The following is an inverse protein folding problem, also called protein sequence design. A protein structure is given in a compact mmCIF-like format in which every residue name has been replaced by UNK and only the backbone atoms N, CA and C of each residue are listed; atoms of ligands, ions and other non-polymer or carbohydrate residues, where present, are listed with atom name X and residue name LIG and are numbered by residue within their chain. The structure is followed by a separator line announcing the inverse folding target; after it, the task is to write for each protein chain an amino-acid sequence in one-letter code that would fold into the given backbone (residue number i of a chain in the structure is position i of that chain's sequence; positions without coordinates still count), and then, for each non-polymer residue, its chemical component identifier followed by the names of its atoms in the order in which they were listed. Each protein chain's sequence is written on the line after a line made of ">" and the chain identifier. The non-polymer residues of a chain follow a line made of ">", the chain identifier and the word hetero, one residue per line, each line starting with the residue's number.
data_IF_257640032201
#
_entry.id   IF_257640032201
#
_cell.length_a   1.000
_cell.length_b   1.000
_cell.length_c   1.000
_cell.angle_alpha   90.00
_cell.angle_beta   90.00
_cell.angle_gamma   90.00
#
_symmetry.space_group_name_H-M   'P 1'
#
loop_
_entity.id
_entity.type
_entity.pdbx_description
1 polymer ?
#
# COMPACT_ATOMS: atom_id res chain seq x y z
N UNK A 1 -5.46 8.29 29.79
CA UNK A 1 -4.95 7.06 30.99
C UNK A 1 -5.54 6.33 31.02
N UNK A 2 -5.07 5.17 30.77
CA UNK A 2 -5.35 4.11 30.43
C UNK A 2 -4.38 2.90 31.17
N UNK A 3 -4.49 3.00 32.36
CA UNK A 3 -3.78 2.05 33.71
C UNK A 3 -3.27 1.21 32.74
N UNK A 4 -1.75 0.55 32.33
CA UNK A 4 -1.14 -0.65 31.98
C UNK A 4 -1.13 -1.93 32.67
N UNK A 5 -2.33 -1.54 33.74
CA UNK A 5 -2.29 -2.76 34.77
C UNK A 5 -3.37 -3.51 35.38
N UNK A 6 -3.99 -3.07 34.47
CA UNK A 6 -5.57 -4.03 34.20
C UNK A 6 -5.83 -5.20 33.01
N UNK A 7 -4.66 -6.18 33.00
CA UNK A 7 -4.48 -6.88 31.82
C UNK A 7 -5.29 -8.48 33.03
N UNK A 8 -6.45 -9.07 32.37
CA UNK A 8 -6.37 -10.78 33.56
C UNK A 8 -5.55 -11.25 33.00
N UNK A 9 -5.06 -11.73 34.29
CA UNK A 9 -3.83 -12.69 34.44
C UNK A 9 -3.83 -13.91 33.22
N UNK A 10 -3.45 -13.83 31.91
CA UNK A 10 -3.39 -15.43 31.48
C UNK A 10 -3.16 -16.38 32.32
N UNK A 11 -3.87 -17.06 31.87
CA UNK A 11 -3.79 -18.87 32.87
C UNK A 11 -2.54 -19.39 32.45
N UNK A 12 -1.63 -19.97 33.28
CA UNK A 12 -0.66 -20.65 32.93
C UNK A 12 -1.03 -21.74 32.23
N UNK A 13 -0.55 -21.40 30.70
CA UNK A 13 -0.68 -22.92 29.98
C UNK A 13 0.27 -23.28 29.64
N UNK A 14 0.39 -24.39 29.63
CA UNK A 14 1.59 -25.53 28.75
C UNK A 14 2.67 -25.52 27.97
N UNK A 15 3.57 -25.28 28.31
CA UNK A 15 4.74 -25.10 27.45
C UNK A 15 5.05 -25.94 26.36
N UNK A 16 4.38 -26.34 25.57
CA UNK A 16 3.97 -27.44 25.01
C UNK A 16 3.58 -27.71 23.33
N UNK A 17 2.57 -26.67 22.84
CA UNK A 17 1.87 -26.98 22.17
C UNK A 17 1.55 -25.30 21.78
N UNK A 18 2.12 -24.16 20.47
CA UNK A 18 1.66 -23.43 20.07
C UNK A 18 2.14 -23.77 18.34
N UNK A 19 1.39 -24.35 17.86
CA UNK A 19 2.00 -24.98 16.64
C UNK A 19 0.60 -23.85 15.64
N UNK A 20 -0.28 -23.73 16.32
CA UNK A 20 -1.22 -22.86 15.57
C UNK A 20 -1.48 -21.43 15.86
N UNK A 21 -1.92 -20.90 15.18
CA UNK A 21 -3.06 -19.28 15.50
C UNK A 21 -4.23 -19.67 16.06
N UNK A 22 -3.89 -18.49 17.68
CA UNK A 22 -4.81 -18.45 18.28
C UNK A 22 -6.34 -18.17 18.19
N UNK A 23 -6.65 -16.82 16.51
CA UNK A 23 -7.60 -16.85 16.40
C UNK A 23 -7.51 -15.22 17.04
N UNK A 24 -6.73 -14.47 17.58
CA UNK A 24 -6.76 -13.28 18.55
C UNK A 24 -6.92 -12.02 17.13
N UNK A 25 -6.74 -11.88 16.31
CA UNK A 25 -7.28 -11.67 15.34
C UNK A 25 -5.84 -9.57 15.64
N UNK A 26 -4.91 -9.90 16.35
CA UNK A 26 -4.08 -8.76 16.80
C UNK A 26 -3.02 -8.19 15.23
N UNK A 27 -2.17 -9.83 15.06
CA UNK A 27 -1.67 -9.53 13.79
C UNK A 27 -2.43 -9.14 12.32
N UNK A 28 -3.65 -9.42 12.16
CA UNK A 28 -4.65 -9.21 11.28
C UNK A 28 -4.92 -7.49 11.12
N UNK A 29 -4.96 -7.01 12.33
CA UNK A 29 -5.68 -5.81 12.52
C UNK A 29 -3.81 -4.59 12.36
N UNK A 30 -3.13 -5.53 12.42
CA UNK A 30 -1.85 -4.41 11.85
C UNK A 30 -1.78 -4.41 10.55
N UNK A 31 -1.83 -4.69 10.14
CA UNK A 31 -1.95 -4.88 8.23
C UNK A 31 -1.57 -5.71 7.33
N UNK A 32 -1.72 -7.32 7.84
CA UNK A 32 -2.01 -8.20 7.23
C UNK A 32 -0.77 -9.17 6.83
N UNK A 33 -0.20 -9.81 6.33
CA UNK A 33 0.75 -10.82 5.78
C UNK A 33 1.31 -10.31 4.82
N UNK A 34 2.51 -9.98 4.66
CA UNK A 34 3.06 -10.15 3.07
C UNK A 34 3.71 -11.46 2.03
N UNK A 35 3.83 -11.46 1.20
CA UNK A 35 3.37 -12.75 0.14
C UNK A 35 4.80 -12.85 -0.17
N UNK A 36 5.19 -15.00 -0.25
CA UNK A 36 6.26 -15.58 -0.75
C UNK A 36 6.02 -16.42 -1.37
N UNK A 37 7.06 -16.75 -2.38
CA UNK A 37 6.88 -17.97 -3.39
C UNK A 37 6.45 -18.68 -3.19
N UNK A 38 6.04 -19.27 -1.91
CA UNK A 38 5.13 -20.47 -1.56
C UNK A 38 3.33 -19.96 -1.57
N UNK A 39 3.37 -18.90 -1.69
CA UNK A 39 1.79 -18.21 -1.38
C UNK A 39 1.46 -18.21 -2.98
N UNK A 40 2.25 -18.37 -4.21
CA UNK A 40 1.65 -17.98 -5.78
C UNK A 40 0.65 -19.90 -5.69
N UNK A 41 0.67 -20.89 -4.80
CA UNK A 41 -0.29 -21.34 -5.18
C UNK A 41 -1.41 -21.18 -4.88
N UNK A 42 -1.82 -20.37 -4.06
CA UNK A 42 -2.88 -19.51 -3.49
C UNK A 42 -3.53 -19.06 -4.62
N UNK A 43 -2.45 -18.58 -5.27
CA UNK A 43 -3.90 -17.49 -6.55
C UNK A 43 -3.96 -18.34 -7.90
N UNK A 44 -2.90 -19.63 -7.90
CA UNK A 44 -3.41 -20.90 -9.36
C UNK A 44 -4.22 -21.24 -8.80
N UNK A 45 -4.60 -21.84 -7.52
CA UNK A 45 -6.08 -22.51 -7.14
C UNK A 45 -6.89 -21.30 -7.24
N UNK A 46 -6.61 -20.80 -6.62
CA UNK A 46 -7.56 -19.02 -6.59
C UNK A 46 -8.36 -19.20 -5.33
N UNK A 47 -7.67 -19.05 -4.47
CA UNK A 47 -8.01 -18.71 -3.11
C UNK A 47 -7.45 -17.28 -2.49
N UNK A 48 -6.59 -16.81 -3.20
CA UNK A 48 -6.13 -15.42 -3.80
C UNK A 48 -6.10 -14.90 -4.73
N UNK A 49 -6.52 -13.55 -4.82
CA UNK A 49 -6.86 -12.89 -6.30
C UNK A 49 -5.75 -11.75 -6.27
N UNK A 50 -5.59 -11.28 -7.44
CA UNK A 50 -4.95 -10.13 -7.53
C UNK A 50 -5.67 -8.66 -6.67
N UNK A 51 -6.54 -8.60 -6.66
CA UNK A 51 -7.34 -7.92 -6.12
C UNK A 51 -7.55 -7.84 -4.29
N UNK A 52 -6.81 -9.02 -4.21
CA UNK A 52 -6.86 -9.27 -2.73
C UNK A 52 -5.70 -8.55 -2.32
N UNK A 53 -4.74 -7.92 -2.75
CA UNK A 53 -3.00 -7.46 -2.68
C UNK A 53 -3.40 -6.20 -2.60
N UNK A 54 -2.17 -5.79 -1.99
CA UNK A 54 -1.30 -4.15 -2.12
C UNK A 54 -0.38 -4.57 -2.27
N UNK A 55 0.43 -3.72 -3.70
CA UNK A 55 1.59 -3.64 -4.06
C UNK A 55 2.27 -2.27 -3.18
N UNK A 56 3.32 -2.10 -2.32
CA UNK A 56 4.31 -1.11 -1.72
C UNK A 56 5.85 -1.31 -2.42
N UNK A 57 5.48 -0.26 -3.28
CA UNK A 57 7.03 0.13 -4.25
C UNK A 57 8.11 -0.06 -3.80
N UNK A 58 9.19 -0.31 -4.07
CA UNK A 58 10.65 -0.09 -3.92
C UNK A 58 10.75 1.20 -3.59
N UNK A 59 11.55 1.24 -2.79
CA UNK A 59 11.36 2.33 -2.08
C UNK A 59 9.85 3.24 -1.45
N UNK A 60 9.67 3.00 -1.41
CA UNK A 60 8.42 3.35 -0.14
C UNK A 60 8.81 2.94 1.31
N UNK A 61 8.61 3.93 2.10
CA UNK A 61 8.15 4.27 3.64
C UNK A 61 7.66 3.22 3.43
N UNK A 62 8.15 2.06 4.40
CA UNK A 62 7.29 0.86 5.02
C UNK A 62 7.66 0.51 6.68
N UNK A 63 6.70 0.19 7.36
CA UNK A 63 6.94 -0.24 8.51
C UNK A 63 7.97 -1.19 8.50
N UNK A 64 9.25 -1.67 9.24
CA UNK A 64 9.49 -3.04 9.58
C UNK A 64 9.45 -3.41 11.16
N UNK A 65 9.44 -4.55 11.45
CA UNK A 65 9.39 -5.57 12.71
C UNK A 65 9.78 -4.73 13.49
N UNK A 66 10.82 -4.28 13.93
CA UNK A 66 11.10 -3.21 14.69
C UNK A 66 9.80 -1.94 14.92
N UNK A 67 9.58 -1.62 14.23
CA UNK A 67 8.48 -0.82 14.12
C UNK A 67 9.30 0.64 13.61
N UNK A 68 10.39 0.11 13.09
CA UNK A 68 10.95 1.81 12.21
C UNK A 68 10.50 1.66 10.71
N UNK A 69 10.01 3.45 10.62
CA UNK A 69 9.87 3.54 8.78
C UNK A 69 10.71 3.36 8.17
N UNK A 70 11.36 2.92 6.94
CA UNK A 70 12.33 2.38 6.54
C UNK A 70 11.91 2.14 4.63
N UNK A 71 12.73 2.70 3.69
CA UNK A 71 12.19 2.57 2.56
C UNK A 71 12.89 1.10 1.88
N UNK A 72 11.94 0.61 1.37
CA UNK A 72 12.01 -0.92 0.76
C UNK A 72 13.15 -1.11 -0.26
N UNK A 73 13.75 -2.20 -0.11
CA UNK A 73 14.52 -2.12 -0.91
C UNK A 73 14.13 -2.73 -2.54
N UNK A 74 13.04 -3.58 -2.33
CA UNK A 74 12.20 -3.97 -3.63
C UNK A 74 10.69 -4.10 -3.49
N UNK A 75 10.12 -4.11 -4.19
CA UNK A 75 8.33 -3.85 -3.96
C UNK A 75 8.12 -4.86 -2.77
N UNK A 76 7.07 -4.97 -2.47
CA UNK A 76 6.44 -5.44 -1.34
C UNK A 76 4.63 -5.82 -1.58
N UNK A 77 4.65 -7.42 -2.29
CA UNK A 77 3.46 -7.78 -2.44
C UNK A 77 2.74 -7.70 -0.81
N UNK A 78 1.58 -7.42 -0.57
CA UNK A 78 0.73 -8.07 0.71
C UNK A 78 -0.80 -8.23 0.53
N UNK A 79 -1.26 -8.49 1.51
CA UNK A 79 -2.46 -8.70 1.57
C UNK A 79 -3.42 -7.08 2.01
N UNK A 80 -3.96 -6.49 1.56
CA UNK A 80 -4.47 -5.34 1.41
C UNK A 80 -5.28 -5.33 2.72
N UNK A 81 -5.12 -4.32 3.08
CA UNK A 81 -6.66 -3.99 4.22
C UNK A 81 -7.76 -3.73 3.54
N UNK A 82 -8.57 -3.59 4.47
CA UNK A 82 -10.39 -3.40 4.39
C UNK A 82 -10.56 -1.94 3.40
N UNK A 83 -9.73 -1.12 3.94
CA UNK A 83 -9.80 0.35 3.52
C UNK A 83 -8.48 1.23 3.49
N UNK A 84 -8.53 0.47 2.38
CA UNK A 84 -6.83 1.63 2.19
C UNK A 84 -7.44 3.18 2.18
N UNK A 85 -6.22 3.45 2.82
CA UNK A 85 -6.08 5.06 3.26
C UNK A 85 -6.71 6.05 1.77
N UNK A 86 -7.90 6.32 1.88
CA UNK A 86 -8.91 6.96 1.09
C UNK A 86 -8.84 8.13 1.88
N UNK A 87 -7.92 8.79 1.53
CA UNK A 87 -8.43 10.81 1.57
C UNK A 87 -8.67 11.21 2.81
N UNK A 88 -8.24 10.47 3.83
CA UNK A 88 -9.04 10.69 5.33
C UNK A 88 -7.86 11.34 6.01
N UNK A 89 -7.66 12.35 6.89
CA UNK A 89 -7.23 12.47 7.73
C UNK A 89 -6.72 12.20 9.26
N UNK A 90 -7.54 10.71 9.15
CA UNK A 90 -8.01 9.61 10.49
C UNK A 90 -7.19 8.80 10.48
N UNK A 91 -5.93 8.60 9.15
CA UNK A 91 -5.95 7.09 9.32
C UNK A 91 -6.65 5.98 8.55
N UNK A 92 -5.97 5.21 7.89
CA UNK A 92 -6.96 4.38 7.08
C UNK A 92 -6.79 2.95 8.02
N UNK A 93 -7.79 1.84 8.03
CA UNK A 93 -8.03 0.84 8.59
C UNK A 93 -6.81 0.32 8.04
N UNK A 94 -5.75 -0.08 8.56
CA UNK A 94 -4.90 -0.93 8.41
C UNK A 94 -5.25 -2.47 8.57
N UNK A 95 -6.54 -2.74 9.47
CA UNK A 95 -7.19 -4.64 9.39
C UNK A 95 -7.08 -4.84 7.86
N UNK A 96 -6.13 -5.89 8.08
CA UNK A 96 -5.91 -7.26 7.01
C UNK A 96 -7.40 -7.68 6.23
N UNK A 97 -8.12 -7.62 4.92
CA UNK A 97 -9.09 -7.57 4.18
C UNK A 97 -10.22 -9.10 4.70
N UNK A 98 -9.34 -9.85 4.99
CA UNK A 98 -9.83 -11.53 5.55
C UNK A 98 -10.44 -11.81 6.75
N UNK A 99 -10.05 -10.56 7.66
CA UNK A 99 -10.24 -10.07 9.17
C UNK A 99 -11.90 -10.61 9.36
N UNK A 100 -12.91 -10.95 9.74
CA UNK A 100 -13.89 -10.49 10.44
C UNK A 100 -13.84 -9.99 11.83
N UNK A 101 -14.21 -8.72 11.49
CA UNK A 101 -14.22 -7.98 13.04
C UNK A 101 -14.85 -8.53 13.98
N UNK A 102 -15.96 -9.22 13.98
CA UNK A 102 -17.20 -9.24 15.18
C UNK A 102 -16.51 -10.35 15.67
N UNK A 103 -15.65 -11.25 14.92
CA UNK A 103 -15.28 -12.45 15.89
C UNK A 103 -14.08 -12.88 15.80
N UNK A 104 -13.35 -12.15 15.24
CA UNK A 104 -12.00 -12.22 14.72
C UNK A 104 -11.18 -13.76 14.01
N UNK A 105 -12.60 -14.01 13.10
CA UNK A 105 -12.23 -15.10 12.30
C UNK A 105 -11.29 -14.99 11.23
N UNK A 106 -10.53 -15.91 10.63
CA UNK A 106 -10.06 -15.18 9.44
C UNK A 106 -11.02 -16.09 8.14
N UNK A 107 -11.64 -15.39 7.14
CA UNK A 107 -12.19 -15.95 6.27
C UNK A 107 -11.32 -16.98 5.03
N UNK A 108 -10.16 -16.77 5.48
CA UNK A 108 -8.99 -17.69 4.30
C UNK A 108 -8.08 -18.62 5.53
N UNK A 109 -8.51 -19.00 6.53
CA UNK A 109 -7.89 -20.01 7.44
C UNK A 109 -7.06 -21.00 7.42
N UNK A 110 -7.73 -22.36 6.04
CA UNK A 110 -7.32 -22.71 5.44
C UNK A 110 -6.10 -22.62 4.83
N UNK A 111 -6.45 -21.53 3.77
CA UNK A 111 -5.51 -20.78 2.80
C UNK A 111 -4.90 -20.14 3.04
N UNK A 112 -4.83 -19.85 4.55
CA UNK A 112 -3.34 -18.89 5.01
C UNK A 112 -1.87 -18.58 4.20
N UNK A 113 -1.82 -17.30 4.09
CA UNK A 113 -0.28 -17.36 3.48
C UNK A 113 0.99 -17.52 4.53
N UNK A 114 2.20 -17.65 4.00
CA UNK A 114 3.62 -18.09 4.56
C UNK A 114 3.52 -17.12 5.97
N UNK A 115 3.20 -15.88 6.25
CA UNK A 115 3.95 -15.52 6.97
C UNK A 115 2.52 -15.51 8.17
N UNK A 116 1.25 -16.18 7.50
CA UNK A 116 0.21 -15.95 8.49
C UNK A 116 0.35 -17.14 9.13
N UNK A 117 0.80 -18.34 9.00
CA UNK A 117 1.16 -19.65 9.00
C UNK A 117 2.85 -19.68 10.50
N UNK A 118 3.96 -18.85 9.80
CA UNK A 118 4.61 -18.55 10.68
C UNK A 118 4.15 -17.88 12.10
N UNK A 119 3.25 -17.06 11.90
CA UNK A 119 3.43 -16.21 13.23
C UNK A 119 2.58 -16.82 14.43
N UNK A 120 3.55 -17.15 15.28
CA UNK A 120 2.99 -17.63 16.73
C UNK A 120 3.00 -16.05 17.68
N UNK A 121 2.01 -16.50 18.57
CA UNK A 121 2.27 -15.27 19.28
C UNK A 121 2.72 -15.31 20.78
N UNK A 122 3.47 -16.42 20.76
CA UNK A 122 4.43 -16.83 22.07
C UNK A 122 5.84 -17.03 21.48
N UNK A 123 6.05 -17.11 20.13
CA UNK A 123 7.20 -17.18 19.22
C UNK A 123 7.61 -16.62 17.96
N UNK A 124 7.83 -15.39 17.83
CA UNK A 124 7.97 -14.69 16.48
C UNK A 124 9.39 -15.10 15.42
N UNK A 125 10.14 -16.31 16.37
CA UNK A 125 11.24 -16.48 15.79
C UNK A 125 11.16 -16.83 13.66
N UNK A 126 10.32 -17.69 13.78
CA UNK A 126 9.78 -18.30 12.38
C UNK A 126 9.33 -17.24 11.40
N UNK A 127 8.40 -16.34 11.92
CA UNK A 127 8.02 -14.83 11.27
C UNK A 127 9.27 -14.21 10.67
N UNK A 128 10.04 -13.89 11.63
CA UNK A 128 10.99 -13.25 11.88
C UNK A 128 12.63 -13.64 10.95
N UNK A 129 12.20 -15.18 10.60
CA UNK A 129 13.23 -15.82 9.83
C UNK A 129 12.88 -15.77 8.18
N UNK A 130 11.30 -15.68 8.09
CA UNK A 130 10.87 -15.86 7.09
C UNK A 130 10.69 -13.86 6.43
N UNK A 131 11.06 -13.20 7.27
CA UNK A 131 11.07 -11.50 6.91
C UNK A 131 12.47 -11.19 5.71
N UNK A 132 12.36 -11.12 4.64
CA UNK A 132 12.68 -10.64 3.82
C UNK A 132 13.02 -11.77 2.89
N UNK A 133 13.11 -12.94 3.17
CA UNK A 133 12.97 -14.48 2.35
C UNK A 133 12.13 -14.49 1.41
N UNK A 134 12.36 -14.75 -0.25
CA UNK A 134 11.43 -15.25 -1.09
C UNK A 134 10.34 -14.49 -1.25
N UNK A 135 10.11 -12.77 -1.61
CA UNK A 135 9.51 -12.19 -1.34
C UNK A 135 8.87 -11.97 -2.96
N UNK A 136 7.16 -12.34 -3.26
CA UNK A 136 7.23 -12.24 -4.48
C UNK A 136 6.85 -10.73 -4.63
N UNK A 137 7.28 -10.34 -6.32
CA UNK A 137 6.69 -9.30 -7.19
C UNK A 137 5.15 -9.52 -7.63
N UNK A 138 4.58 -8.11 -7.99
CA UNK A 138 3.60 -8.33 -8.75
C UNK A 138 3.47 -9.23 -10.43
N UNK A 139 4.80 -9.21 -10.59
CA UNK A 139 4.81 -9.93 -12.07
C UNK A 139 4.91 -11.17 -11.80
N UNK A 140 5.41 -12.35 -10.47
CA UNK A 140 5.37 -12.89 -9.86
C UNK A 140 3.59 -13.73 -9.94
N UNK A 141 2.98 -12.75 -9.21
CA UNK A 141 1.39 -13.12 -8.99
C UNK A 141 0.73 -12.83 -10.11
N UNK A 142 0.71 -12.19 -11.19
CA UNK A 142 0.24 -12.22 -12.42
C UNK A 142 0.25 -13.28 -13.34
N UNK A 143 1.97 -13.74 -13.15
CA UNK A 143 2.40 -14.92 -14.18
C UNK A 143 1.72 -16.32 -13.10
N UNK A 144 1.57 -16.43 -11.73
CA UNK A 144 0.67 -17.53 -11.62
C UNK A 144 -0.80 -17.15 -11.24
N UNK A 145 -1.10 -16.28 -11.56
CA UNK A 145 -2.64 -15.84 -11.61
C UNK A 145 -3.10 -16.61 -12.84
N UNK A 146 -2.40 -16.02 -14.50
CA UNK A 146 -2.33 -16.75 -15.40
C UNK A 146 -2.55 -18.19 -15.55
N UNK A 147 -1.18 -18.55 -14.72
CA UNK A 147 -1.31 -20.00 -15.27
C UNK A 147 -1.92 -20.61 -14.66
N UNK A 148 -2.82 -20.50 -13.17
CA UNK A 148 -4.38 -21.13 -12.86
C UNK A 148 -5.78 -20.31 -13.57
N UNK A 149 -5.69 -19.89 -14.53
CA UNK A 149 -7.43 -19.48 -14.85
C UNK A 149 -7.85 -20.48 -16.08
N UNK A 150 -7.06 -21.75 -16.30
CA UNK A 150 -7.60 -22.61 -17.05
C UNK A 150 -8.59 -23.35 -15.73
N UNK A 151 -7.51 -23.92 -14.84
CA UNK A 151 -8.35 -24.20 -13.49
C UNK A 151 -9.57 -24.02 -13.35
N UNK A 152 -9.10 -22.72 -12.26
CA UNK A 152 -10.66 -22.14 -11.93
C UNK A 152 -11.75 -22.36 -13.06
N UNK A 153 -11.07 -21.85 -14.33
CA UNK A 153 -12.12 -21.63 -14.92
C UNK A 153 -13.10 -22.92 -15.09
N UNK A 154 -12.57 -24.06 -15.21
CA UNK A 154 -13.30 -25.56 -15.03
C UNK A 154 -13.58 -26.16 -13.64
N UNK A 155 -13.60 -25.20 -12.79
CA UNK A 155 -14.13 -25.24 -11.29
C UNK A 155 -15.31 -24.42 -11.26
N UNK A 156 -15.48 -23.13 -11.95
CA UNK A 156 -16.73 -22.39 -12.05
C UNK A 156 -17.68 -22.89 -12.75
N UNK A 157 -17.31 -23.87 -13.79
CA UNK A 157 -18.54 -24.66 -14.83
C UNK A 157 -18.69 -25.56 -13.87
N UNK A 158 -18.02 -26.42 -13.52
CA UNK A 158 -19.46 -27.11 -12.43
C UNK A 158 -19.50 -27.30 -11.52
N UNK A 159 -20.33 -25.82 -11.15
CA UNK A 159 -20.88 -25.38 -10.24
C UNK A 159 -22.24 -24.72 -11.14
N UNK A 160 -22.18 -24.80 -12.21
CA UNK A 160 -23.50 -24.14 -12.79
C UNK A 160 -24.09 -25.32 -13.91
N UNK A 161 -25.08 -25.90 -12.96
CA UNK A 161 -26.11 -26.56 -13.89
C UNK A 161 -27.31 -26.07 -14.28
N UNK A 162 -26.53 -25.41 -15.80
CA UNK A 162 -27.62 -25.06 -16.89
C UNK A 162 -26.74 -23.70 -17.73
N UNK A 163 -26.28 -24.16 -18.39
CA UNK A 163 -26.24 -23.16 -19.78
C UNK A 163 -25.46 -23.81 -21.04
N UNK A 164 -26.45 -23.92 -22.34
CA UNK A 164 -26.23 -24.16 -23.63
C UNK A 164 -24.40 -24.09 -24.14
N UNK A 165 -23.82 -25.37 -24.79
CA UNK A 165 -22.65 -25.02 -25.11
C UNK A 165 -21.90 -24.39 -26.08
N UNK A 166 -23.05 -23.61 -26.67
CA UNK A 166 -22.78 -22.40 -28.22
C UNK A 166 -22.02 -21.24 -27.87
N UNK A 167 -23.02 -20.90 -26.68
CA UNK A 167 -22.40 -19.51 -25.81
C UNK A 167 -21.43 -19.44 -25.16
N UNK A 168 -20.72 -20.27 -24.67
CA UNK A 168 -19.65 -20.74 -23.94
C UNK A 168 -18.61 -20.90 -24.62
N UNK A 169 -18.18 -20.49 -25.71
CA UNK A 169 -16.84 -20.52 -27.03
C UNK A 169 -16.90 -19.06 -27.07
N UNK A 170 -17.64 -18.12 -26.43
CA UNK A 170 -17.25 -16.75 -26.73
C UNK A 170 -16.58 -15.96 -25.72
N UNK A 171 -15.28 -15.56 -25.44
CA UNK A 171 -14.93 -14.77 -24.78
C UNK A 171 -15.61 -14.11 -23.90
N UNK A 172 -15.53 -14.84 -22.64
CA UNK A 172 -15.42 -13.78 -21.41
C UNK A 172 -13.95 -13.66 -21.42
N UNK A 173 -13.56 -12.05 -22.21
CA UNK A 173 -12.19 -11.89 -22.27
C UNK A 173 -11.74 -11.72 -20.99
N UNK A 174 -10.94 -12.55 -20.38
CA UNK A 174 -9.95 -12.35 -19.16
C UNK A 174 -9.70 -11.10 -19.06
N UNK A 175 -10.26 -9.97 -18.49
CA UNK A 175 -10.53 -8.83 -17.81
C UNK A 175 -9.24 -8.59 -16.80
N UNK A 176 -8.32 -7.27 -16.73
CA UNK A 176 -7.97 -6.71 -15.83
C UNK A 176 -6.65 -7.84 -15.55
N UNK A 177 -6.26 -7.95 -14.87
CA UNK A 177 -4.97 -8.81 -14.35
C UNK A 177 -4.94 -10.19 -14.77
N UNK A 178 -6.52 -11.00 -15.18
CA UNK A 178 -6.30 -11.94 -15.81
C UNK A 178 -5.92 -12.16 -17.91
N UNK A 179 -5.71 -10.73 -18.06
CA UNK A 179 -5.73 -10.25 -19.94
C UNK A 179 -4.23 -11.17 -20.05
N UNK A 180 -4.36 -12.01 -20.87
CA UNK A 180 -3.26 -12.57 -21.18
C UNK A 180 -2.67 -11.47 -22.69
N UNK A 181 -3.05 -11.10 -23.10
CA UNK A 181 -2.84 -9.79 -24.06
C UNK A 181 -2.42 -8.27 -23.77
N UNK A 182 -2.72 -8.12 -22.35
CA UNK A 182 -2.12 -7.03 -21.69
C UNK A 182 -0.53 -6.82 -21.04
N UNK A 183 0.76 -6.06 -21.88
CA UNK A 183 1.70 -6.09 -21.73
C UNK A 183 2.22 -5.63 -20.45
N UNK A 184 1.61 -6.25 -19.28
CA UNK A 184 1.49 -5.84 -17.85
C UNK A 184 3.12 -5.66 -17.48
N UNK A 185 4.61 -5.98 -17.98
CA UNK A 185 5.73 -5.70 -17.45
C UNK A 185 5.98 -4.19 -18.18
N UNK A 186 5.67 -3.91 -19.19
CA UNK A 186 5.60 -2.40 -19.98
C UNK A 186 5.15 -1.48 -19.40
N UNK A 187 3.58 -1.66 -18.91
CA UNK A 187 2.71 -0.81 -18.27
C UNK A 187 3.37 -0.47 -17.13
N UNK A 188 3.39 -1.42 -16.24
CA UNK A 188 4.18 -1.33 -14.75
C UNK A 188 5.60 -0.59 -14.74
N UNK A 189 6.42 -0.96 -15.86
CA UNK A 189 7.64 0.06 -16.13
C UNK A 189 7.95 1.16 -16.11
N UNK A 190 6.79 1.68 -16.92
CA UNK A 190 6.41 3.03 -17.37
C UNK A 190 5.90 3.73 -16.33
N UNK A 191 4.95 3.18 -15.32
CA UNK A 191 4.59 3.95 -14.23
C UNK A 191 5.53 4.12 -13.20
N UNK A 192 6.79 3.26 -12.92
CA UNK A 192 7.63 3.31 -12.35
C UNK A 192 8.79 4.45 -12.89
N UNK A 193 8.96 4.44 -13.75
CA UNK A 193 9.93 5.71 -14.15
C UNK A 193 9.68 7.38 -13.95
N UNK A 194 8.17 7.06 -13.82
CA UNK A 194 7.65 8.51 -13.07
C UNK A 194 6.92 8.50 -11.99
N UNK A 195 6.66 7.62 -11.21
CA UNK A 195 6.45 7.43 -10.26
C UNK A 195 7.19 6.55 -9.47
N UNK A 196 7.98 5.64 -9.54
CA UNK A 196 9.16 4.84 -8.52
C UNK A 196 10.18 5.78 -7.72
N UNK A 197 10.72 4.97 -7.07
CA UNK A 197 11.48 5.60 -5.95
C UNK A 197 12.18 6.23 -6.68
N UNK A 198 13.28 5.81 -7.73
CA UNK A 198 14.16 6.97 -7.96
C UNK A 198 13.97 8.57 -8.03
N UNK A 199 12.64 8.47 -8.66
CA UNK A 199 11.58 9.71 -8.35
C UNK A 199 11.84 10.57 -7.28
N UNK A 200 10.78 9.89 -6.57
CA UNK A 200 10.27 10.20 -5.24
C UNK A 200 11.10 10.09 -4.17
N UNK A 201 12.32 9.77 -4.10
CA UNK A 201 13.30 9.47 -2.67
C UNK A 201 13.95 11.26 -2.52
N UNK A 202 14.22 11.60 -3.23
CA UNK A 202 14.98 12.97 -3.36
C UNK A 202 14.37 13.85 -2.89
N UNK A 203 12.95 14.18 -3.84
CA UNK A 203 11.64 14.84 -3.81
C UNK A 203 11.09 14.57 -2.11
N UNK A 204 10.89 13.14 -1.82
CA UNK A 204 9.92 12.76 -0.75
C UNK A 204 10.89 13.38 0.81
N UNK A 205 12.42 12.92 0.70
CA UNK A 205 13.24 13.89 1.71
C UNK A 205 13.46 15.53 1.38
N UNK A 206 13.02 16.05 0.63
CA UNK A 206 13.14 17.79 1.08
C UNK A 206 11.34 17.69 0.75
N UNK A 207 10.69 16.97 0.61
CA UNK A 207 9.43 17.33 1.41
C UNK A 207 8.89 17.17 2.45
N UNK A 208 9.93 16.39 3.22
CA UNK A 208 9.68 16.14 4.73
C UNK A 208 10.58 17.09 5.54
N UNK A 209 11.48 17.60 5.27
CA UNK A 209 12.47 18.77 5.40
C UNK A 209 11.74 19.89 5.70
N UNK A 210 11.14 20.38 4.89
CA UNK A 210 10.17 21.57 4.89
C UNK A 210 9.07 21.31 5.24
N UNK A 211 8.40 20.44 5.67
CA UNK A 211 7.46 19.89 6.63
C UNK A 211 7.73 20.02 7.82
N UNK A 212 8.90 19.75 8.19
CA UNK A 212 9.10 19.45 9.62
C UNK A 212 9.76 21.15 9.86
N UNK A 213 10.31 21.88 9.40
CA UNK A 213 10.75 22.96 9.47
C UNK A 213 9.20 24.02 9.28
N UNK A 214 8.18 23.84 8.56
CA UNK A 214 7.42 24.30 8.71
C UNK A 214 6.52 24.25 10.05
N UNK A 215 6.61 23.14 10.23
CA UNK A 215 6.00 22.80 11.89
C UNK A 215 6.62 23.44 12.12
N UNK A 216 8.11 23.61 12.67
CA UNK A 216 8.75 24.35 14.22
C UNK A 216 8.40 25.61 13.63
N UNK A 217 8.42 25.95 12.82
CA UNK A 217 8.15 27.74 12.75
C UNK A 217 6.65 27.95 13.25
N UNK A 218 5.45 26.85 13.09
CA UNK A 218 4.23 27.48 13.37
C UNK A 218 3.59 26.41 14.52
N UNK A 219 4.29 26.01 15.35
CA UNK A 219 3.51 24.95 17.02
C UNK A 219 2.09 25.71 17.13
N UNK A 220 1.61 24.56 17.13
CA UNK A 220 -0.17 24.64 17.29
C UNK A 220 -1.22 24.65 16.24
N UNK A 221 -0.19 25.08 14.99
CA UNK A 221 -1.41 25.55 13.82
C UNK A 221 -2.07 24.19 13.88
N UNK A 222 -3.27 24.21 13.78
CA UNK A 222 -3.91 22.80 12.58
C UNK A 222 -4.95 23.82 12.23
N UNK A 223 -4.86 22.53 10.97
CA UNK A 223 -5.36 22.73 9.77
C UNK A 223 -4.46 23.82 8.64
N UNK A 224 -4.74 23.62 6.84
CA UNK A 224 -3.88 23.39 6.33
C UNK A 224 -3.31 24.74 5.61
N UNK A 225 -1.92 24.80 6.29
CA UNK A 225 -0.69 25.56 5.70
C UNK A 225 -0.80 24.76 4.79
N UNK A 226 -0.73 25.78 3.32
CA UNK A 226 -0.36 25.66 2.00
C UNK A 226 1.55 25.39 1.90
N UNK A 227 2.09 24.24 1.86
CA UNK A 227 2.97 24.36 1.60
C UNK A 227 3.71 25.84 0.33
N UNK A 228 4.80 26.83 0.98
CA UNK A 228 4.66 28.07 0.32
C UNK A 228 5.42 27.70 -1.13
N UNK A 229 4.25 27.89 -2.19
CA UNK A 229 5.03 28.20 -3.78
C UNK A 229 5.60 29.24 -3.82
N UNK A 230 6.82 29.37 -3.86
CA UNK A 230 7.67 30.63 -3.09
C UNK A 230 6.93 31.77 -2.16
N UNK A 231 8.12 32.50 -1.97
CA UNK A 231 7.16 33.78 -0.43
C UNK A 231 6.66 34.66 -1.98
N UNK A 232 5.41 35.64 -0.95
CA UNK A 232 5.35 36.45 -1.80
C UNK A 232 6.40 37.68 -0.63
N UNK A 233 7.39 37.76 -1.41
CA UNK A 233 8.65 38.83 -1.01
C UNK A 233 7.69 40.16 0.11
N UNK A 234 7.37 39.94 1.41
CA UNK A 234 7.28 41.68 1.70
C UNK A 234 8.37 42.25 2.05
N UNK A 235 8.78 43.80 1.60
CA UNK A 235 9.59 44.09 1.98
C UNK A 235 10.12 44.33 3.19
N UNK A 236 10.64 43.36 3.84
CA UNK A 236 11.66 43.38 4.80
C UNK A 236 13.37 43.86 4.54
N UNK A 237 13.88 44.37 5.69
CA UNK A 237 15.18 45.02 5.33
C UNK A 237 16.49 44.71 4.99
N UNK A 238 16.59 42.67 5.57
CA UNK A 238 18.11 41.90 5.41
C UNK A 238 17.45 40.62 4.13
N UNK A 239 17.86 41.21 3.14
CA UNK A 239 18.15 40.32 1.52
C UNK A 239 18.65 38.43 2.56
N UNK A 240 17.65 37.54 2.15
CA UNK A 240 18.01 36.35 2.85
C UNK A 240 19.64 35.64 1.95
N UNK A 241 19.68 35.22 3.09
CA UNK A 241 21.14 34.69 2.23
C UNK A 241 21.13 33.91 1.70
N UNK A 242 22.03 33.75 0.43
CA UNK A 242 22.46 32.84 -0.48
C UNK A 242 21.72 31.40 -0.48
N UNK A 243 22.11 30.75 0.69
CA UNK A 243 21.87 29.42 1.29
C UNK A 243 20.35 29.59 1.56
N UNK A 244 19.55 30.40 2.13
CA UNK A 244 18.12 30.32 2.57
C UNK A 244 17.34 30.45 0.72
N UNK A 245 17.51 30.96 -0.16
CA UNK A 245 17.32 31.12 -1.05
C UNK A 245 17.60 29.75 -2.08
N UNK A 246 18.70 29.12 -1.81
CA UNK A 246 19.10 27.66 -2.98
C UNK A 246 18.04 26.96 -1.48
N UNK A 247 17.50 26.87 -0.43
CA UNK A 247 16.95 26.28 0.30
C UNK A 247 15.57 25.94 -0.21
N UNK A 248 15.06 27.33 -0.42
CA UNK A 248 13.82 27.49 -0.96
C UNK A 248 13.44 27.28 -2.53
N UNK A 249 14.31 27.53 -3.24
CA UNK A 249 14.32 27.27 -4.66
C UNK A 249 14.44 25.15 -4.56
N UNK A 250 14.86 24.77 -4.08
CA UNK A 250 14.78 23.08 -3.85
C UNK A 250 13.86 22.78 -3.68
N UNK A 251 13.16 23.17 -2.81
CA UNK A 251 12.00 23.01 -2.44
C UNK A 251 10.81 22.94 -3.21
N UNK A 252 10.61 24.77 -3.62
CA UNK A 252 9.85 24.97 -4.81
C UNK A 252 10.08 23.77 -5.83
N UNK A 253 10.99 23.01 -5.56
CA UNK A 253 11.35 22.17 -7.07
C UNK A 253 10.51 20.58 -7.20
N UNK A 254 11.20 20.61 -5.58
CA UNK A 254 10.57 19.30 -5.13
C UNK A 254 8.78 19.30 -4.53
N UNK A 255 8.27 20.02 -4.87
CA UNK A 255 6.78 20.21 -4.84
C UNK A 255 6.31 20.34 -5.63
N UNK A 256 6.94 21.19 -6.72
CA UNK A 256 6.23 20.84 -8.44
C UNK A 256 6.50 19.49 -8.82
N UNK A 257 7.90 19.11 -8.92
CA UNK A 257 8.03 17.56 -9.24
C UNK A 257 6.99 16.37 -8.78
N UNK A 258 6.79 16.96 -7.39
CA UNK A 258 5.92 15.47 -6.45
C UNK A 258 4.17 15.75 -7.27
N UNK A 259 3.56 17.10 -7.47
CA UNK A 259 2.89 17.33 -7.55
C UNK A 259 2.32 16.51 -9.39
N UNK A 260 3.60 16.88 -10.06
CA UNK A 260 3.39 16.82 -11.67
C UNK A 260 3.41 15.14 -11.55
N UNK A 261 4.44 14.55 -10.58
CA UNK A 261 4.32 12.94 -10.51
C UNK A 261 2.60 12.67 -10.19
N UNK A 262 2.11 13.33 -8.84
CA UNK A 262 0.55 12.75 -8.81
C UNK A 262 -0.47 13.13 -9.79
N UNK A 263 -0.46 14.37 -11.01
CA UNK A 263 -1.39 14.40 -11.82
C UNK A 263 -1.02 13.13 -12.59
N UNK A 264 -0.03 12.85 -12.97
CA UNK A 264 0.52 11.45 -13.63
C UNK A 264 -0.29 10.26 -13.27
N UNK A 265 0.09 9.90 -12.29
CA UNK A 265 -0.61 8.81 -11.18
C UNK A 265 -2.16 8.81 -11.67
N UNK A 266 -2.45 10.07 -11.20
CA UNK A 266 -3.80 10.08 -11.37
C UNK A 266 -4.49 9.73 -12.90
N UNK A 267 -3.79 10.16 -13.60
CA UNK A 267 -3.63 10.14 -15.15
C UNK A 267 -3.88 8.83 -15.70
N UNK A 268 -2.94 8.47 -15.54
CA UNK A 268 -1.91 6.75 -15.74
C UNK A 268 -3.02 5.62 -15.26
N UNK A 269 -3.46 5.78 -14.05
CA UNK A 269 -4.61 4.80 -13.15
C UNK A 269 -6.09 4.58 -14.11
N UNK A 270 -6.12 5.79 -14.23
CA UNK A 270 -7.38 5.95 -15.50
C UNK A 270 -7.35 5.28 -17.07
N UNK A 271 -6.20 5.36 -17.71
CA UNK A 271 -5.88 5.17 -18.75
C UNK A 271 -5.51 3.27 -18.46
N UNK A 272 -5.36 3.13 -17.66
CA UNK A 272 -4.97 1.38 -17.21
C UNK A 272 -6.50 0.69 -17.36
N UNK A 273 -7.36 1.19 -16.60
CA UNK A 273 -8.83 1.38 -16.79
C UNK A 273 -9.30 0.84 -18.07
N UNK A 274 -9.25 2.40 -18.72
CA UNK A 274 -10.26 2.27 -19.94
C UNK A 274 -9.53 1.80 -20.94
N UNK A 275 -8.25 1.12 -21.12
CA UNK A 275 -6.82 0.69 -22.02
C UNK A 275 -6.64 -0.86 -21.76
N UNK A 276 -6.36 -1.13 -20.57
CA UNK A 276 -6.07 -2.24 -20.08
C UNK A 276 -7.24 -2.89 -19.80
N UNK A 277 -8.34 -2.24 -19.49
CA UNK A 277 -9.52 -3.63 -18.62
C UNK A 277 -9.38 -3.98 -17.41
N UNK A 278 -7.89 -2.88 -16.47
CA UNK A 278 -8.40 -3.43 -14.56
C UNK A 278 -9.22 -2.72 -14.03
N UNK A 279 -9.62 -3.54 -13.23
CA UNK A 279 -11.18 -3.04 -12.16
C UNK A 279 -10.34 -2.13 -11.35
N UNK A 280 -11.30 -1.40 -10.72
CA UNK A 280 -11.07 -0.31 -9.69
C UNK A 280 -10.20 -1.41 -8.77
N UNK A 281 -10.57 -2.07 -8.10
CA UNK A 281 -9.97 -3.13 -7.06
C UNK A 281 -8.24 -3.65 -7.15
N UNK A 282 -8.00 -3.95 -8.70
CA UNK A 282 -6.97 -4.71 -8.96
C UNK A 282 -5.70 -3.02 -8.98
N UNK A 283 -6.19 -1.94 -9.03
CA UNK A 283 -5.67 -1.24 -9.44
C UNK A 283 -4.28 -1.00 -7.79
N UNK A 284 -4.68 -1.32 -6.59
CA UNK A 284 -3.62 -0.78 -5.86
C UNK A 284 -2.25 -2.06 -5.78
N UNK A 285 -3.10 -3.26 -6.36
CA UNK A 285 -2.29 -4.21 -6.37
C UNK A 285 -1.35 -4.11 -7.89
N UNK A 286 -1.71 -3.33 -9.07
CA UNK A 286 -0.97 -3.09 -9.62
C UNK A 286 0.02 -1.95 -9.94
N UNK A 287 -0.89 -1.02 -9.10
CA UNK A 287 0.05 0.28 -9.21
C UNK A 287 0.41 0.78 -7.69
N UNK A 288 0.42 0.23 -6.68
CA UNK A 288 0.34 0.66 -5.37
C UNK A 288 -0.45 1.48 -4.78
N UNK A 289 -0.57 2.10 -4.42
CA UNK A 289 -1.26 3.19 -3.30
C UNK A 289 -1.38 4.57 -4.18
N UNK A 290 -1.85 5.30 -4.51
CA UNK A 290 -1.95 6.70 -5.27
C UNK A 290 -0.78 7.39 -4.21
N UNK A 291 -0.05 8.26 -5.10
CA UNK A 291 1.09 8.91 -4.66
C UNK A 291 0.00 10.07 -3.79
N UNK A 292 -0.65 10.74 -3.89
CA UNK A 292 -1.53 11.46 -3.24
C UNK A 292 -2.12 10.99 -2.07
N UNK A 293 -2.56 9.40 -1.44
CA UNK A 293 -2.42 8.76 0.08
C UNK A 293 -0.71 8.53 0.30
N UNK A 294 -0.05 8.36 -0.76
CA UNK A 294 1.56 8.28 -0.04
C UNK A 294 2.41 9.28 0.40
N UNK A 295 1.61 10.67 0.50
CA UNK A 295 2.22 11.83 0.36
C UNK A 295 2.19 11.85 2.08
N UNK A 296 1.52 11.25 3.19
CA UNK A 296 1.27 11.62 4.73
C UNK A 296 2.52 10.93 5.20
N UNK A 297 3.25 9.84 4.30
CA UNK A 297 4.47 9.27 4.88
C UNK A 297 5.69 10.32 4.70
N UNK A 298 5.55 11.41 4.09
CA UNK A 298 6.68 12.28 3.89
C UNK A 298 6.32 13.47 5.07
N UNK A 299 5.51 13.15 5.74
CA UNK A 299 4.75 14.28 6.62
C UNK A 299 3.69 15.58 5.70
N UNK A 300 3.33 15.18 4.53
CA UNK A 300 2.75 15.95 3.78
C UNK A 300 1.26 15.77 3.24
N UNK A 301 0.38 16.17 2.64
CA UNK A 301 -0.59 15.78 2.23
C UNK A 301 -1.11 16.09 0.89
N UNK A 302 -2.01 15.56 0.25
CA UNK A 302 -2.57 16.16 -1.03
C UNK A 302 -3.46 16.32 -1.25
N UNK A 303 -4.11 17.94 -1.15
CA UNK A 303 -5.97 18.30 -1.48
C UNK A 303 -6.11 18.46 -2.99
N UNK A 304 -7.01 17.96 -3.45
CA UNK A 304 -7.65 18.29 -5.09
C UNK A 304 -7.98 19.84 -5.10
N UNK A 305 -7.93 20.84 -5.11
CA UNK A 305 -8.81 21.62 -5.58
C UNK A 305 -9.26 21.88 -7.65
N UNK A 306 -9.96 22.87 -7.61
CA UNK A 306 -9.92 23.29 -9.26
C UNK A 306 -9.12 23.44 -10.10
N UNK A 307 -7.79 23.90 -9.36
CA UNK A 307 -6.76 24.39 -10.72
C UNK A 307 -5.89 23.19 -10.25
N UNK A 308 -6.07 21.57 -9.35
CA UNK A 308 -5.24 21.04 -9.61
C UNK A 308 -5.28 20.46 -7.75
N UNK A 309 -4.33 19.26 -8.01
CA UNK A 309 -3.49 18.70 -6.25
C UNK A 309 -2.65 20.00 -5.83
N UNK A 310 -2.80 20.63 -4.70
CA UNK A 310 -1.83 21.22 -3.69
C UNK A 310 -1.14 20.45 -2.68
N UNK A 311 -0.25 20.89 -2.13
CA UNK A 311 0.54 19.99 -1.36
C UNK A 311 -0.10 20.57 -0.23
N UNK A 312 -0.53 20.41 1.22
CA UNK A 312 -0.86 21.07 2.46
C UNK A 312 -0.31 20.23 3.84
N UNK A 313 0.11 20.95 4.94
CA UNK A 313 0.33 20.33 6.34
C UNK A 313 -1.18 19.82 6.13
N UNK A 314 -0.79 18.34 6.83
CA UNK A 314 -1.63 17.59 7.50
C UNK A 314 -1.77 17.77 9.16
N UNK A 315 -2.87 17.79 9.50
CA UNK A 315 -2.89 18.12 11.41
C UNK A 315 -2.11 17.57 12.33
N UNK A 316 -1.59 17.89 13.22
CA UNK A 316 -0.86 17.19 14.11
C UNK A 316 -0.92 16.26 14.59
N UNK A 317 -0.34 14.55 14.21
CA UNK A 317 -0.88 13.16 15.23
C UNK A 317 -1.12 13.52 16.46
N UNK A 318 -2.32 13.82 17.17
CA UNK A 318 -2.28 13.62 18.27
C UNK A 318 -1.85 12.22 18.70
N UNK A 319 -0.59 11.65 19.85
CA UNK A 319 -0.55 10.53 20.19
C UNK A 319 -1.80 9.99 20.93
#
# INVERSE_FOLDING_TARGET
>A
MHNEHDMPALAPQDAAADTDCRGCGICCRKGGPALHAEDLALFRAGHLAPEHCLTLRAGELARDLDGQLRPLERELVKLRPRQILRQSARGGDWTCLFLNQADNRCSVYAHRPAECRALLCRDTRAITALHGVGRVSRLDVLAAWAEGAAERASAAVGHSDSADPADSANQAALAGCANPGVPWADILAAHEERCGYAVLAPVGAALQRAAEDLRARNPGAVHPVPLPGLPDVPDAPDAPDAAEVAEVAEVAEAVATFLDAVRFDFAFRSLVRERAGAAMEELDFLLGRTLAATAVMYGVAVRMTADGPELVLPPGSVS
#
